data_IF_461126254583
#
_entry.id   IF_461126254583
#
_cell.length_a   1.000
_cell.length_b   1.000
_cell.length_c   1.000
_cell.angle_alpha   90.00
_cell.angle_beta   90.00
_cell.angle_gamma   90.00
#
_symmetry.space_group_name_H-M   'P 1'
#
loop_
_entity.id
_entity.type
_entity.pdbx_description
1 polymer ?
#
# COMPACT_ATOMS: atom_id res chain seq x y z
N UNK A 1 3.49 -20.29 51.22
CA UNK A 1 3.10 -21.06 50.56
C UNK A 1 1.91 -20.82 50.21
N UNK A 2 1.66 -21.63 48.90
CA UNK A 2 0.08 -21.55 48.15
C UNK A 2 -0.70 -19.74 48.19
N UNK A 3 -1.42 -20.27 46.84
CA UNK A 3 -1.49 -20.31 45.65
C UNK A 3 -1.63 -18.96 44.67
N UNK A 4 -0.83 -18.63 43.87
CA UNK A 4 -0.93 -17.86 42.88
C UNK A 4 -1.78 -18.52 41.43
N UNK A 5 -3.48 -18.07 41.06
CA UNK A 5 -4.36 -19.04 40.65
C UNK A 5 -3.93 -18.93 39.37
N UNK A 6 -3.78 -19.96 38.62
CA UNK A 6 -3.09 -20.34 37.36
C UNK A 6 -4.67 -20.51 36.52
N UNK A 7 -5.42 -19.35 36.64
CA UNK A 7 -6.35 -19.03 35.87
C UNK A 7 -6.63 -18.32 34.34
N UNK A 8 -4.83 -18.67 33.47
CA UNK A 8 -5.27 -17.80 32.16
C UNK A 8 -4.14 -18.94 31.38
N UNK A 9 -4.18 -19.87 30.98
CA UNK A 9 -4.06 -21.17 30.34
C UNK A 9 -4.74 -21.77 29.89
N UNK A 10 -6.38 -21.11 28.95
CA UNK A 10 -7.03 -21.79 27.68
C UNK A 10 -7.87 -20.79 26.96
N UNK A 11 -6.86 -20.27 25.95
CA UNK A 11 -7.02 -19.21 24.86
C UNK A 11 -6.87 -20.48 23.89
N UNK A 12 -8.17 -21.35 23.84
CA UNK A 12 -8.63 -22.33 22.77
C UNK A 12 -8.61 -21.31 21.44
N UNK A 13 -8.23 -21.21 20.23
CA UNK A 13 -8.49 -20.59 18.82
C UNK A 13 -10.19 -20.51 18.87
N UNK A 14 -10.59 -19.39 18.96
CA UNK A 14 -12.41 -18.97 18.22
C UNK A 14 -12.43 -18.03 18.02
N UNK A 15 -11.39 -17.35 16.83
CA UNK A 15 -11.81 -16.27 15.78
C UNK A 15 -13.15 -16.53 14.90
N UNK A 16 -14.29 -16.28 15.81
CA UNK A 16 -15.42 -16.20 14.81
C UNK A 16 -15.80 -15.24 14.19
N UNK A 17 -15.83 -15.79 12.77
CA UNK A 17 -16.29 -15.49 11.22
C UNK A 17 -17.29 -14.46 11.56
N UNK A 18 -17.62 -13.33 11.20
CA UNK A 18 -18.99 -12.43 11.22
C UNK A 18 -18.79 -10.35 11.15
N UNK A 19 -18.41 -9.81 9.92
CA UNK A 19 -19.29 -9.13 9.80
C UNK A 19 -18.99 -7.43 10.21
N UNK A 20 -18.35 -6.78 9.44
CA UNK A 20 -18.45 -5.49 9.46
C UNK A 20 -19.91 -4.67 9.77
N UNK A 21 -19.50 -3.24 10.76
CA UNK A 21 -20.06 -2.09 10.81
C UNK A 21 -19.74 -1.33 11.88
N UNK A 22 -19.02 -0.07 11.19
CA UNK A 22 -19.69 1.13 11.60
C UNK A 22 -18.76 2.19 10.93
N UNK A 23 -18.78 2.53 9.51
CA UNK A 23 -18.43 3.54 8.65
C UNK A 23 -18.46 4.96 9.02
N UNK A 24 -17.08 5.69 9.91
CA UNK A 24 -17.61 7.28 9.85
C UNK A 24 -17.87 7.31 8.64
N UNK A 25 -19.11 8.14 8.03
CA UNK A 25 -18.76 8.71 6.61
C UNK A 25 -17.60 9.89 7.05
N UNK A 26 -17.40 9.68 5.55
CA UNK A 26 -16.97 11.03 4.34
C UNK A 26 -16.98 10.22 2.91
N UNK A 27 -18.04 11.01 2.88
CA UNK A 27 -18.64 10.48 1.44
C UNK A 27 -18.13 9.93 0.23
N UNK A 28 -18.43 8.30 0.71
CA UNK A 28 -18.22 7.08 -0.39
C UNK A 28 -19.07 6.92 -1.69
N UNK A 29 -18.94 7.76 -2.71
CA UNK A 29 -20.11 7.46 -3.48
C UNK A 29 -20.00 6.01 -4.51
N UNK A 30 -21.72 5.79 -4.48
CA UNK A 30 -22.16 4.79 -5.14
C UNK A 30 -21.89 4.60 -6.04
N UNK A 31 -21.90 3.64 -6.55
CA UNK A 31 -21.39 2.57 -7.77
C UNK A 31 -22.22 0.97 -8.11
N UNK A 32 -23.43 1.17 -8.68
CA UNK A 32 -24.47 -0.28 -9.43
C UNK A 32 -23.49 -0.87 -9.87
N UNK A 33 -23.47 -1.95 -10.17
CA UNK A 33 -23.07 -2.80 -11.55
C UNK A 33 -23.81 -2.33 -12.49
N UNK A 34 -22.63 -2.43 -13.86
CA UNK A 34 -23.34 -2.82 -15.21
C UNK A 34 -20.89 -1.95 -15.69
N UNK A 35 -21.03 -2.95 -16.77
CA UNK A 35 -19.73 -3.21 -17.38
C UNK A 35 -19.13 -1.84 -17.89
N UNK A 36 -18.90 -1.12 -16.87
CA UNK A 36 -17.91 -0.05 -17.45
C UNK A 36 -16.35 0.07 -16.87
N UNK A 37 -15.61 -0.38 -17.58
CA UNK A 37 -13.87 -0.65 -16.44
C UNK A 37 -13.62 1.20 -16.05
N UNK A 38 -14.14 1.70 -15.08
CA UNK A 38 -13.77 3.15 -14.99
C UNK A 38 -12.33 2.88 -14.88
N UNK A 39 -11.62 4.22 -15.35
CA UNK A 39 -10.16 3.99 -15.27
C UNK A 39 -10.01 4.21 -13.53
N UNK A 40 -9.55 3.11 -12.79
CA UNK A 40 -9.53 2.88 -11.58
C UNK A 40 -8.23 4.59 -11.16
N UNK A 41 -9.19 5.00 -10.90
CA UNK A 41 -8.99 6.76 -10.66
C UNK A 41 -7.59 6.62 -9.92
N UNK A 42 -6.30 6.76 -10.61
CA UNK A 42 -4.95 6.37 -10.02
C UNK A 42 -5.34 6.89 -8.55
N UNK A 43 -4.94 6.07 -7.82
CA UNK A 43 -5.51 6.10 -6.18
C UNK A 43 -3.97 6.12 -6.00
N UNK A 44 -3.40 7.59 -5.18
CA UNK A 44 -2.14 8.00 -4.89
C UNK A 44 -1.94 6.50 -3.37
N UNK A 45 -0.38 6.19 -3.09
CA UNK A 45 -0.20 5.66 -2.42
C UNK A 45 1.34 6.11 -1.59
N UNK A 46 0.93 5.58 -0.04
CA UNK A 46 2.23 5.88 0.80
C UNK A 46 3.18 4.68 0.45
N UNK A 47 4.15 5.00 0.52
CA UNK A 47 5.34 4.15 0.69
C UNK A 47 6.80 4.67 0.96
N UNK A 48 7.64 3.85 1.46
CA UNK A 48 9.36 4.22 1.66
C UNK A 48 10.19 3.76 0.82
N UNK A 49 10.93 4.37 -0.33
CA UNK A 49 12.05 4.55 -0.67
C UNK A 49 13.12 3.14 -0.22
N UNK A 50 12.71 2.02 -0.69
CA UNK A 50 13.84 0.91 -0.08
C UNK A 50 15.23 0.97 -0.63
N UNK A 51 15.58 1.20 -1.86
CA UNK A 51 16.61 1.06 -2.61
C UNK A 51 16.53 2.23 -3.89
N UNK A 52 17.85 2.78 -4.02
CA UNK A 52 18.36 3.66 -5.27
C UNK A 52 19.29 3.41 -5.98
N UNK A 53 18.76 2.95 -6.94
CA UNK A 53 20.32 2.85 -7.93
C UNK A 53 21.15 3.69 -9.21
N UNK A 54 21.66 3.76 -10.14
CA UNK A 54 21.59 4.89 -10.89
C UNK A 54 20.85 5.75 -12.05
N UNK A 55 19.66 4.58 -12.50
CA UNK A 55 18.38 5.34 -13.26
C UNK A 55 16.95 4.70 -13.17
N UNK A 56 16.92 4.58 -11.59
CA UNK A 56 15.64 3.36 -11.36
C UNK A 56 15.76 2.94 -9.52
N UNK A 57 14.47 3.07 -8.59
CA UNK A 57 14.78 2.63 -7.38
C UNK A 57 13.78 1.78 -7.36
N UNK A 58 13.66 1.39 -6.17
CA UNK A 58 12.20 0.31 -5.54
C UNK A 58 11.65 1.19 -4.19
N UNK A 59 9.82 1.23 -4.31
CA UNK A 59 9.36 1.31 -3.20
C UNK A 59 8.88 0.12 -2.37
N UNK A 60 8.74 0.44 -1.08
CA UNK A 60 7.94 -0.41 -0.55
C UNK A 60 6.06 0.08 -0.31
N UNK A 61 5.66 -0.35 -0.74
CA UNK A 61 4.16 0.53 -0.18
C UNK A 61 3.53 -0.14 1.22
N UNK A 62 3.02 1.17 1.83
CA UNK A 62 2.59 0.69 3.27
C UNK A 62 1.54 -0.12 3.39
N UNK A 63 0.23 -0.18 2.35
CA UNK A 63 -0.90 -0.54 2.30
C UNK A 63 -0.81 -1.73 1.92
N UNK A 64 0.38 -2.19 1.27
CA UNK A 64 -0.04 -3.67 0.40
C UNK A 64 1.58 -4.12 0.53
N UNK A 65 1.30 -5.74 0.29
CA UNK A 65 2.88 -6.13 0.51
C UNK A 65 3.55 -6.36 -0.59
N UNK A 66 4.43 -5.12 -0.89
CA UNK A 66 4.73 -5.16 -2.13
C UNK A 66 5.83 -4.40 -2.75
N UNK A 67 6.77 -4.57 -3.21
CA UNK A 67 8.09 -3.99 -3.92
C UNK A 67 7.73 -3.17 -5.11
N UNK A 68 7.81 -2.01 -5.55
CA UNK A 68 7.50 -1.08 -6.71
C UNK A 68 8.28 -1.30 -7.56
N UNK A 69 8.79 -1.09 -8.57
CA UNK A 69 10.34 -0.38 -9.60
C UNK A 69 9.33 0.50 -10.12
N UNK A 70 10.10 1.61 -9.97
CA UNK A 70 10.16 2.84 -10.24
C UNK A 70 11.02 3.27 -11.44
N UNK A 71 11.02 4.22 -12.63
CA UNK A 71 11.51 4.90 -13.64
C UNK A 71 12.35 6.46 -12.63
N UNK A 72 13.48 6.84 -13.07
CA UNK A 72 13.68 8.01 -12.09
C UNK A 72 12.73 9.28 -12.81
N UNK A 73 12.36 9.02 -14.45
CA UNK A 73 11.59 9.65 -15.09
C UNK A 73 10.12 10.26 -14.29
N UNK A 74 9.55 8.78 -13.52
CA UNK A 74 8.33 9.25 -12.86
C UNK A 74 8.42 9.91 -11.19
N UNK A 75 9.73 9.91 -11.41
CA UNK A 75 9.99 11.01 -10.08
C UNK A 75 9.86 12.45 -10.42
N UNK A 76 8.69 13.33 -10.16
CA UNK A 76 8.63 14.68 -10.26
C UNK A 76 9.36 15.53 -9.90
N UNK A 77 9.57 15.62 -8.77
CA UNK A 77 10.61 16.59 -8.24
C UNK A 77 12.02 16.16 -8.66
N UNK A 78 13.13 16.91 -7.36
CA UNK A 78 14.37 16.31 -7.55
C UNK A 78 15.24 15.18 -7.22
N UNK A 79 15.30 14.45 -7.35
CA UNK A 79 15.44 12.36 -7.64
C UNK A 79 16.78 12.67 -6.64
N UNK A 80 17.48 13.75 -6.93
CA UNK A 80 18.92 13.56 -6.19
C UNK A 80 18.88 14.08 -4.71
N UNK A 81 17.90 14.69 -4.27
CA UNK A 81 16.86 14.66 -2.75
C UNK A 81 16.70 13.76 -2.52
N UNK A 82 16.38 12.68 -3.11
CA UNK A 82 15.51 11.47 -2.71
C UNK A 82 16.58 10.55 -1.90
N UNK A 83 16.19 9.83 -0.67
CA UNK A 83 17.39 9.06 0.10
C UNK A 83 16.45 7.68 0.45
N UNK A 84 17.47 6.69 0.95
CA UNK A 84 16.52 5.47 0.70
C UNK A 84 16.09 5.99 2.59
N UNK A 85 14.95 5.26 2.86
CA UNK A 85 14.24 5.22 3.94
C UNK A 85 13.24 7.06 4.10
N UNK A 86 12.99 7.08 2.83
CA UNK A 86 11.99 8.48 2.57
C UNK A 86 10.73 7.74 2.48
N UNK A 87 10.14 8.45 3.03
CA UNK A 87 8.26 8.81 2.51
C UNK A 87 7.93 9.21 0.93
N UNK A 88 7.28 8.78 0.53
CA UNK A 88 6.49 8.87 -1.02
C UNK A 88 5.65 8.80 -1.25
N UNK A 89 5.03 9.50 -2.22
CA UNK A 89 3.48 9.09 -2.65
C UNK A 89 3.74 8.70 -3.85
N UNK A 90 3.04 7.77 -4.70
CA UNK A 90 2.83 7.17 -5.91
C UNK A 90 1.64 7.03 -6.79
N UNK A 91 1.22 6.37 -7.71
CA UNK A 91 0.33 5.93 -8.14
C UNK A 91 0.75 4.54 -8.56
N UNK A 92 0.10 3.35 -8.73
CA UNK A 92 0.60 2.29 -8.80
C UNK A 92 -0.16 1.83 -10.62
N UNK A 93 0.48 1.32 -11.44
CA UNK A 93 -0.04 1.13 -13.13
C UNK A 93 0.72 -0.21 -12.91
N UNK A 94 0.51 -0.94 -14.22
CA UNK A 94 0.84 -2.03 -14.83
C UNK A 94 1.84 -1.89 -15.80
N UNK A 95 2.72 -2.22 -15.78
CA UNK A 95 3.73 -2.12 -17.34
C UNK A 95 3.43 -3.29 -18.36
N UNK A 96 3.17 -2.30 -19.21
CA UNK A 96 2.02 -3.28 -20.03
C UNK A 96 3.35 -4.23 -20.91
N UNK A 97 4.42 -4.28 -20.93
CA UNK A 97 5.39 -4.99 -21.56
C UNK A 97 5.55 -6.12 -20.87
N UNK A 98 5.82 -6.20 -19.57
CA UNK A 98 6.46 -6.88 -18.52
C UNK A 98 4.65 -7.85 -17.37
N UNK A 99 3.93 -6.91 -17.46
CA UNK A 99 2.56 -7.15 -17.02
C UNK A 99 2.70 -7.47 -15.22
N UNK A 100 3.32 -6.51 -14.81
CA UNK A 100 4.47 -6.15 -13.36
C UNK A 100 3.96 -4.93 -13.40
N UNK A 101 2.76 -4.35 -11.94
CA UNK A 101 2.85 -3.73 -11.19
C UNK A 101 4.17 -2.44 -10.78
N UNK A 102 4.18 -1.45 -10.92
CA UNK A 102 5.23 -0.82 -10.93
C UNK A 102 4.31 1.06 -10.63
N UNK A 103 5.31 1.23 -9.72
CA UNK A 103 4.86 3.08 -9.35
C UNK A 103 5.21 3.86 -10.38
N UNK A 104 4.66 5.00 -10.62
CA UNK A 104 4.65 6.04 -11.76
C UNK A 104 4.53 7.54 -10.43
N UNK A 105 4.47 8.56 -11.24
CA UNK A 105 4.09 9.77 -10.75
C UNK A 105 4.47 9.97 -8.86
N UNK A 106 5.59 9.73 -9.32
CA UNK A 106 6.30 9.69 -7.46
C UNK A 106 6.72 11.11 -7.16
N UNK A 107 6.27 11.89 -6.08
CA UNK A 107 6.40 12.59 -5.34
C UNK A 107 6.83 12.59 -4.15
N UNK A 108 7.93 13.28 -3.00
CA UNK A 108 8.39 13.72 -1.84
C UNK A 108 7.34 14.44 -1.40
#
# INVERSE_FOLDING_TARGET
MTSVPTELYHNHDHYQRGTNSKLLTTSMNTINTNDDMMPIKAQRELGIIEKLCSTYGFVYCCHRDGRYFFHFSEYKTDIHQAKIGDVVEFETTIDKRKKKPVAVNIIH
#
